data_IF_472195680427
#
_entry.id   IF_472195680427
#
_cell.length_a   1.000
_cell.length_b   1.000
_cell.length_c   1.000
_cell.angle_alpha   90.00
_cell.angle_beta   90.00
_cell.angle_gamma   90.00
#
_symmetry.space_group_name_H-M   'P 1'
#
loop_
_entity.id
_entity.type
_entity.pdbx_description
1 polymer ?
#
# COMPACT_ATOMS: atom_id res chain seq x y z
N UNK A 1 29.02 -25.90 -15.92
CA UNK A 1 27.43 -25.54 -16.43
C UNK A 1 26.47 -25.66 -15.76
N UNK A 2 26.22 -26.90 -15.84
CA UNK A 2 24.49 -27.26 -15.16
C UNK A 2 23.95 -26.60 -13.70
N UNK A 3 24.93 -26.43 -13.38
CA UNK A 3 24.01 -25.62 -11.56
C UNK A 3 23.93 -24.41 -11.68
N UNK A 4 24.30 -23.62 -12.54
CA UNK A 4 23.60 -22.24 -12.16
C UNK A 4 22.63 -21.79 -13.06
N UNK A 5 22.14 -22.81 -14.19
CA UNK A 5 20.82 -22.94 -14.80
C UNK A 5 19.63 -22.98 -13.43
N UNK A 6 19.99 -24.34 -12.56
CA UNK A 6 19.06 -24.78 -11.37
C UNK A 6 18.56 -23.61 -10.62
N UNK A 7 19.89 -22.70 -10.14
CA UNK A 7 19.70 -21.43 -9.34
C UNK A 7 19.13 -20.49 -9.57
N UNK A 8 19.04 -19.94 -11.24
CA UNK A 8 18.87 -19.19 -11.15
C UNK A 8 16.86 -19.51 -11.78
N UNK A 9 16.19 -20.78 -11.80
CA UNK A 9 15.43 -21.24 -12.57
C UNK A 9 14.65 -21.21 -10.65
N UNK A 10 14.91 -21.46 -9.75
CA UNK A 10 14.55 -21.70 -8.02
C UNK A 10 14.19 -20.06 -7.88
N UNK A 11 14.97 -19.42 -7.93
CA UNK A 11 14.90 -17.91 -7.69
C UNK A 11 13.72 -17.23 -8.57
N UNK A 12 13.90 -17.69 -9.97
CA UNK A 12 12.72 -16.92 -10.44
C UNK A 12 11.03 -17.52 -9.58
N UNK A 13 11.21 -18.88 -9.63
CA UNK A 13 10.24 -19.72 -8.78
C UNK A 13 9.97 -18.97 -7.45
N UNK A 14 10.72 -18.80 -6.75
CA UNK A 14 10.52 -18.20 -5.25
C UNK A 14 10.07 -16.96 -5.83
N UNK A 15 10.39 -16.02 -6.68
CA UNK A 15 10.26 -14.61 -6.49
C UNK A 15 8.08 -14.68 -7.06
N UNK A 16 8.40 -15.78 -8.07
CA UNK A 16 6.68 -15.56 -8.48
C UNK A 16 6.02 -16.13 -7.35
N UNK A 17 6.24 -16.77 -6.40
CA UNK A 17 5.36 -17.72 -5.50
C UNK A 17 5.30 -16.96 -4.26
N UNK A 18 6.38 -15.68 -4.27
CA UNK A 18 6.19 -14.47 -2.79
C UNK A 18 5.38 -13.10 -3.45
N UNK A 19 5.48 -12.90 -4.77
CA UNK A 19 4.60 -11.94 -5.80
C UNK A 19 3.35 -12.27 -5.44
N UNK A 20 2.98 -13.24 -6.47
CA UNK A 20 1.65 -13.91 -5.94
C UNK A 20 1.05 -14.26 -4.88
N UNK A 21 1.94 -14.42 -3.45
CA UNK A 21 0.99 -14.09 -2.00
C UNK A 21 0.92 -12.76 -1.30
N UNK A 22 1.69 -11.99 -2.37
CA UNK A 22 1.28 -10.27 -1.95
C UNK A 22 0.09 -10.00 -2.80
N UNK A 23 0.09 -10.57 -3.79
CA UNK A 23 -1.31 -10.17 -4.99
C UNK A 23 -2.42 -11.12 -3.91
N UNK A 24 -2.20 -12.17 -3.65
CA UNK A 24 -3.79 -12.42 -3.04
C UNK A 24 -3.89 -11.91 -1.79
N UNK A 25 -2.81 -11.25 -0.72
CA UNK A 25 -2.61 -10.38 0.28
C UNK A 25 -3.73 -9.04 -0.08
N UNK A 26 -3.14 -8.18 -1.43
CA UNK A 26 -3.92 -7.23 -2.03
C UNK A 26 -5.73 -7.62 -2.09
N UNK A 27 -5.77 -8.63 -2.85
CA UNK A 27 -7.44 -8.74 -3.25
C UNK A 27 -8.10 -9.40 -2.17
N UNK A 28 -7.30 -9.99 -0.75
CA UNK A 28 -7.89 -10.24 0.30
C UNK A 28 -8.20 -9.00 1.59
N UNK A 29 -7.30 -8.21 1.49
CA UNK A 29 -7.27 -7.20 2.54
C UNK A 29 -7.92 -5.99 2.09
N UNK A 30 -8.22 -5.71 0.78
CA UNK A 30 -8.77 -4.39 0.25
C UNK A 30 -9.93 -4.63 -0.72
N UNK A 31 -11.10 -4.03 -0.56
CA UNK A 31 -12.33 -3.84 -1.64
C UNK A 31 -11.50 -3.97 -3.03
N UNK A 32 -11.89 -4.34 -4.05
CA UNK A 32 -11.70 -3.06 -5.66
C UNK A 32 -11.13 -2.33 -5.79
N UNK A 33 -12.36 -1.03 -5.48
CA UNK A 33 -12.56 0.13 -5.38
C UNK A 33 -11.03 0.62 -4.59
N UNK A 34 -10.59 0.24 -3.81
CA UNK A 34 -9.48 0.79 -3.18
C UNK A 34 -8.49 0.22 -3.17
N UNK A 35 -8.72 -1.17 -3.30
CA UNK A 35 -7.21 -1.38 -4.46
C UNK A 35 -7.25 -2.90 -5.27
N UNK A 36 -6.48 -2.77 -6.35
CA UNK A 36 -6.64 -3.44 -7.39
C UNK A 36 -5.15 -3.56 -8.12
N UNK A 37 -5.08 -4.65 -9.01
CA UNK A 37 -3.89 -4.95 -9.78
C UNK A 37 -4.00 -5.16 -10.94
N UNK A 38 -3.06 -4.87 -11.62
CA UNK A 38 -3.66 -5.12 -13.42
C UNK A 38 -1.83 -5.96 -13.90
N UNK A 39 -2.20 -6.62 -15.10
CA UNK A 39 -0.92 -7.26 -15.86
C UNK A 39 -0.25 -6.39 -16.70
N UNK A 40 0.66 -6.06 -16.69
CA UNK A 40 1.81 -5.60 -17.86
C UNK A 40 2.44 -6.04 -17.96
N UNK A 41 2.90 -6.48 -19.75
CA UNK A 41 3.95 -7.76 -20.04
C UNK A 41 4.72 -8.32 -19.73
N UNK A 42 5.66 -7.41 -18.65
CA UNK A 42 6.47 -8.44 -17.79
C UNK A 42 6.62 -7.87 -17.10
N UNK A 43 5.05 -6.94 -16.06
CA UNK A 43 5.42 -6.86 -14.94
C UNK A 43 3.90 -6.48 -14.06
N UNK A 44 3.59 -6.68 -12.74
CA UNK A 44 2.13 -6.32 -12.37
C UNK A 44 2.48 -5.04 -11.44
N UNK A 45 1.54 -4.18 -12.12
CA UNK A 45 0.79 -2.96 -11.44
C UNK A 45 0.32 -3.08 -10.28
N UNK A 46 0.14 -2.91 -9.35
CA UNK A 46 -0.54 -2.75 -7.50
C UNK A 46 -0.94 -1.01 -8.13
N UNK A 47 -2.54 -1.12 -7.65
CA UNK A 47 -3.35 0.63 -7.82
C UNK A 47 -3.52 0.43 -6.19
N UNK A 48 -3.26 1.64 -5.41
CA UNK A 48 -4.42 2.09 -4.32
C UNK A 48 -4.27 3.36 -4.46
N UNK A 49 -6.21 3.62 -3.61
CA UNK A 49 -6.44 4.82 -3.57
C UNK A 49 -6.57 5.28 -2.69
N UNK A 50 -6.09 6.45 -1.95
CA UNK A 50 -5.76 7.28 -0.80
C UNK A 50 -7.03 8.41 -0.93
N UNK A 51 -7.53 8.44 0.11
CA UNK A 51 -8.71 9.74 0.33
C UNK A 51 -8.11 10.99 1.65
N UNK A 52 -8.00 12.17 0.85
CA UNK A 52 -7.25 13.15 1.22
C UNK A 52 -8.09 13.73 1.90
N UNK A 53 -8.57 14.35 3.23
CA UNK A 53 -9.64 14.69 3.43
C UNK A 53 -9.21 15.69 3.88
N UNK A 54 -10.31 17.07 3.98
CA UNK A 54 -10.27 18.39 4.63
C UNK A 54 -11.51 18.12 5.06
N UNK A 55 -11.44 19.67 5.71
CA UNK A 55 -12.49 20.23 6.58
C UNK A 55 -14.09 20.36 5.31
N UNK A 56 -13.91 20.57 4.56
CA UNK A 56 -14.71 21.24 3.53
C UNK A 56 -14.83 20.06 2.52
N UNK A 57 -14.09 19.45 2.29
CA UNK A 57 -14.05 18.32 0.64
C UNK A 57 -12.69 17.29 1.01
N UNK A 58 -13.01 15.94 -0.02
CA UNK A 58 -11.83 15.24 0.10
C UNK A 58 -11.78 15.12 -1.40
N UNK A 59 -10.00 14.98 -1.36
CA UNK A 59 -9.58 14.26 -2.78
C UNK A 59 -9.44 12.77 -2.85
N UNK A 60 -9.16 11.96 -3.84
CA UNK A 60 -8.98 10.67 -4.47
C UNK A 60 -7.71 11.22 -4.60
N UNK A 61 -6.23 9.70 -4.62
CA UNK A 61 -5.15 9.86 -5.11
C UNK A 61 -5.00 8.56 -5.41
N UNK A 62 -4.33 7.96 -6.95
CA UNK A 62 -3.92 6.83 -6.89
C UNK A 62 -2.36 6.63 -6.53
N UNK A 63 -2.18 5.86 -5.72
CA UNK A 63 -0.15 5.53 -5.50
C UNK A 63 -0.38 4.35 -6.50
N UNK A 64 0.35 3.91 -7.43
CA UNK A 64 0.78 2.50 -8.52
C UNK A 64 2.18 2.55 -7.97
N UNK A 65 1.95 1.19 -7.94
CA UNK A 65 3.29 0.35 -7.27
C UNK A 65 3.81 -0.94 -8.41
N UNK A 66 5.16 -0.97 -8.90
CA UNK A 66 5.28 -2.25 -9.93
C UNK A 66 6.11 -2.81 -9.21
N UNK A 67 5.84 -4.79 -9.64
CA UNK A 67 7.00 -5.25 -9.56
C UNK A 67 7.04 -6.11 -10.35
N UNK A 68 8.67 -5.82 -10.69
CA UNK A 68 9.32 -6.57 -11.63
C UNK A 68 9.13 -8.05 -11.45
N UNK A 69 9.80 -8.93 -12.47
CA UNK A 69 10.26 -10.41 -12.30
C UNK A 69 11.02 -10.89 -11.02
N UNK A 70 12.03 -9.64 -11.03
CA UNK A 70 12.78 -9.65 -10.33
C UNK A 70 12.44 -9.55 -8.53
N UNK A 71 11.46 -9.20 -8.60
CA UNK A 71 10.98 -9.12 -7.35
C UNK A 71 10.56 -9.84 -6.61
N UNK A 72 10.88 -10.11 -5.12
CA UNK A 72 11.16 -9.37 -3.92
C UNK A 72 12.85 -9.39 -4.23
N UNK A 73 13.17 -10.37 -4.63
CA UNK A 73 14.59 -10.95 -4.32
C UNK A 73 15.80 -9.86 -4.42
N UNK A 74 15.50 -9.90 -6.03
CA UNK A 74 16.76 -9.07 -6.45
C UNK A 74 16.54 -7.49 -6.69
N UNK A 75 15.62 -7.22 -6.86
CA UNK A 75 14.97 -5.78 -6.99
C UNK A 75 13.63 -5.34 -5.71
N UNK A 76 13.60 -3.71 -4.91
CA UNK A 76 12.97 -3.75 -4.19
C UNK A 76 11.71 -3.07 -5.14
N UNK A 77 10.38 -3.25 -4.78
CA UNK A 77 9.57 -2.81 -5.14
C UNK A 77 9.68 -1.69 -5.78
N UNK A 78 8.96 -1.40 -6.96
CA UNK A 78 9.27 0.06 -7.45
C UNK A 78 7.51 1.07 -7.28
N UNK A 79 7.95 1.86 -6.70
CA UNK A 79 7.01 3.33 -6.74
C UNK A 79 7.09 4.14 -7.46
N UNK A 80 5.79 3.88 -8.81
CA UNK A 80 5.82 4.47 -10.13
C UNK A 80 5.52 6.03 -9.75
N UNK A 81 4.10 6.35 -9.68
CA UNK A 81 3.58 7.60 -9.26
C UNK A 81 2.20 7.90 -8.71
N UNK A 82 1.75 8.92 -8.35
CA UNK A 82 0.44 9.21 -7.37
C UNK A 82 -0.06 10.17 -8.69
N UNK A 83 -1.05 10.30 -9.01
CA UNK A 83 -2.24 10.68 -9.66
C UNK A 83 -3.59 10.92 -8.87
N UNK A 84 -3.94 12.64 -9.32
CA UNK A 84 -5.66 12.71 -8.61
C UNK A 84 -6.30 11.92 -9.64
N UNK A 85 -6.93 11.17 -8.90
CA UNK A 85 -8.23 10.55 -9.08
C UNK A 85 -9.41 11.61 -9.15
N UNK A 86 -9.71 12.19 -10.99
CA UNK A 86 -10.62 13.64 -11.16
C UNK A 86 -12.23 12.83 -10.43
N UNK A 87 -12.68 13.11 -9.45
CA UNK A 87 -14.28 12.88 -9.20
C UNK A 87 -14.63 13.35 -10.24
N UNK A 88 -15.57 12.39 -11.64
CA UNK A 88 -16.65 12.99 -12.55
C UNK A 88 -17.74 12.94 -11.87
N UNK A 89 -18.54 12.72 -10.73
CA UNK A 89 -19.68 13.02 -10.17
C UNK A 89 -19.58 14.16 -9.19
N UNK A 90 -18.84 15.54 -8.83
CA UNK A 90 -19.61 16.63 -8.09
C UNK A 90 -19.36 17.60 -9.37
N UNK A 91 -20.13 17.92 -10.06
CA UNK A 91 -20.01 18.92 -11.18
C UNK A 91 -21.35 19.13 -11.21
N UNK A 92 -22.29 19.33 -9.48
CA UNK A 92 -23.66 19.74 -9.05
C UNK A 92 -23.39 20.90 -7.94
N UNK A 93 -23.59 22.01 -8.57
CA UNK A 93 -24.41 23.29 -7.49
C UNK A 93 -23.79 23.41 -6.15
N UNK A 94 -22.50 24.15 -6.44
CA UNK A 94 -22.20 25.32 -5.82
C UNK A 94 -21.01 26.23 -6.13
N UNK A 95 -21.70 27.95 -7.00
CA UNK A 95 -20.19 28.16 -7.72
C UNK A 95 -19.56 29.32 -6.69
N UNK A 96 -19.46 28.67 -5.62
CA UNK A 96 -18.46 29.42 -4.27
C UNK A 96 -17.68 28.25 -3.85
N UNK A 97 -17.53 27.19 -4.32
CA UNK A 97 -16.23 26.09 -3.52
C UNK A 97 -15.35 26.06 -4.77
N UNK A 98 -15.27 26.75 -5.98
CA UNK A 98 -14.47 25.99 -6.74
C UNK A 98 -12.85 26.46 -6.31
N UNK A 99 -12.49 27.87 -5.75
CA UNK A 99 -11.27 28.65 -5.33
C UNK A 99 -10.50 27.57 -4.31
N UNK A 100 -11.22 26.69 -3.47
CA UNK A 100 -10.87 26.17 -2.22
C UNK A 100 -10.75 24.56 -2.53
N UNK A 101 -11.18 24.13 -3.34
CA UNK A 101 -11.34 22.96 -4.58
C UNK A 101 -9.90 23.10 -5.18
N UNK A 102 -9.45 24.00 -5.75
CA UNK A 102 -8.19 24.61 -6.46
C UNK A 102 -6.86 24.09 -5.77
N UNK A 103 -7.43 25.53 -4.79
CA UNK A 103 -6.08 25.23 -3.46
C UNK A 103 -6.03 23.90 -2.81
N UNK A 104 -6.84 23.15 -2.83
CA UNK A 104 -7.06 21.37 -2.19
C UNK A 104 -5.90 20.78 -3.04
N UNK A 105 -6.22 20.93 -4.70
CA UNK A 105 -5.42 20.14 -5.66
C UNK A 105 -4.40 20.57 -5.44
N UNK A 106 -3.83 21.61 -5.97
CA UNK A 106 -2.57 22.14 -6.26
C UNK A 106 -1.64 22.12 -4.74
N UNK A 107 -2.10 21.89 -3.22
CA UNK A 107 -1.80 21.37 -2.23
C UNK A 107 -1.32 19.75 -2.40
N UNK A 108 -2.24 19.09 -2.92
CA UNK A 108 -1.96 17.86 -3.00
C UNK A 108 -1.06 17.62 -3.53
N UNK A 109 -0.94 18.69 -5.35
CA UNK A 109 0.13 18.11 -6.02
C UNK A 109 1.67 18.67 -5.44
N UNK A 110 1.69 19.44 -4.99
CA UNK A 110 2.72 19.89 -4.32
C UNK A 110 3.10 18.79 -3.11
N UNK A 111 2.22 17.79 -2.55
CA UNK A 111 2.49 17.12 -1.05
C UNK A 111 3.32 15.61 -2.16
N UNK A 112 2.80 15.12 -3.08
CA UNK A 112 2.69 14.18 -3.80
C UNK A 112 4.48 13.80 -4.13
N UNK A 113 5.29 14.44 -4.19
CA UNK A 113 6.62 14.15 -3.81
C UNK A 113 7.15 13.93 -2.87
N UNK A 114 6.51 14.56 -1.55
CA UNK A 114 6.80 14.01 0.18
C UNK A 114 6.56 12.71 0.38
N UNK A 115 4.63 12.37 -0.39
CA UNK A 115 4.43 10.64 -0.42
C UNK A 115 5.44 9.59 -0.91
N UNK A 116 5.36 10.27 -2.01
CA UNK A 116 6.25 9.24 -3.07
C UNK A 116 7.32 8.73 -2.50
N UNK A 117 8.52 10.03 -1.75
CA UNK A 117 9.77 9.82 -1.14
C UNK A 117 9.31 8.89 0.43
N UNK A 118 8.52 9.12 0.14
CA UNK A 118 8.03 8.50 1.89
C UNK A 118 7.80 6.45 1.74
N UNK A 119 7.40 6.47 0.60
CA UNK A 119 6.79 5.03 0.06
C UNK A 119 8.10 4.45 -1.02
N UNK A 120 8.58 5.33 -1.64
CA UNK A 120 10.42 4.55 -2.03
C UNK A 120 11.16 4.46 -1.21
N UNK A 121 11.56 5.18 -0.02
CA UNK A 121 12.01 4.84 0.92
C UNK A 121 11.84 3.14 1.93
N UNK A 122 10.63 3.42 1.75
CA UNK A 122 9.96 2.20 2.60
C UNK A 122 10.52 0.90 1.72
N UNK A 123 10.42 1.07 0.45
CA UNK A 123 10.30 -0.22 -0.39
C UNK A 123 12.00 0.17 -0.80
N UNK A 124 12.64 0.55 -0.65
CA UNK A 124 14.73 0.19 -0.37
C UNK A 124 14.57 -0.68 0.91
N UNK A 125 14.13 0.15 1.81
CA UNK A 125 14.25 -0.18 3.10
C UNK A 125 13.86 -1.77 3.37
N UNK A 126 12.92 -2.62 2.67
CA UNK A 126 12.52 -3.53 2.30
C UNK A 126 12.92 -4.49 1.09
N UNK A 127 14.35 -4.32 0.73
CA UNK A 127 15.32 -4.98 -0.56
C UNK A 127 15.35 -6.32 0.00
N UNK A 128 14.73 -7.59 -0.56
CA UNK A 128 15.17 -8.84 -0.68
C UNK A 128 13.83 -9.45 -0.05
N UNK A 129 12.64 -8.78 0.73
CA UNK A 129 11.23 -9.06 1.42
C UNK A 129 10.01 -8.31 0.57
N UNK A 130 9.11 -9.33 0.84
CA UNK A 130 7.69 -9.10 0.09
C UNK A 130 7.49 -7.27 1.27
N UNK A 131 7.20 -6.47 -0.09
CA UNK A 131 7.32 -4.91 1.05
C UNK A 131 5.97 -4.22 0.55
N UNK A 132 5.35 -5.05 -0.43
CA UNK A 132 3.40 -4.27 -0.73
C UNK A 132 3.14 -3.70 0.38
N UNK A 133 2.53 -4.38 1.33
CA UNK A 133 1.85 -4.07 2.42
C UNK A 133 2.68 -3.01 3.32
N UNK A 134 4.26 -3.12 3.46
CA UNK A 134 4.74 -1.81 4.38
C UNK A 134 4.75 -0.29 3.40
N UNK A 135 4.97 -0.65 2.48
CA UNK A 135 4.96 0.81 1.23
C UNK A 135 3.57 0.98 1.26
N UNK A 136 2.16 -0.25 1.66
CA UNK A 136 0.82 0.90 1.20
C UNK A 136 0.47 1.17 2.42
N UNK A 137 0.64 0.89 4.01
CA UNK A 137 0.73 1.40 5.21
C UNK A 137 1.53 2.30 5.41
N UNK A 138 2.67 2.52 4.89
CA UNK A 138 3.33 3.96 4.88
C UNK A 138 2.15 5.40 4.14
N UNK A 139 1.85 4.99 3.18
CA UNK A 139 1.29 5.68 2.48
C UNK A 139 0.07 6.31 3.23
N UNK A 140 -0.99 5.05 4.03
CA UNK A 140 -2.00 5.27 4.58
C UNK A 140 -1.41 6.33 6.21
N UNK A 141 0.14 5.48 6.72
CA UNK A 141 0.01 6.46 7.89
C UNK A 141 0.48 7.74 7.35
N UNK A 142 1.23 8.21 6.11
CA UNK A 142 1.23 9.41 5.59
C UNK A 142 0.27 10.37 5.34
N UNK A 143 -0.96 9.70 5.22
CA UNK A 143 -2.54 10.77 4.75
C UNK A 143 -2.86 10.97 6.21
N UNK A 144 -2.38 9.86 7.01
CA UNK A 144 -3.18 10.35 8.52
C UNK A 144 -2.27 11.02 9.12
N UNK A 145 -0.96 11.05 9.33
CA UNK A 145 -0.43 11.88 9.77
C UNK A 145 0.41 13.15 9.52
N UNK A 146 0.78 13.42 8.60
CA UNK A 146 1.48 14.60 7.75
C UNK A 146 0.21 15.64 6.76
N UNK A 147 -0.91 15.26 5.99
CA UNK A 147 -1.69 15.64 5.15
C UNK A 147 -2.54 16.37 6.13
N UNK A 148 -2.68 16.42 7.17
CA UNK A 148 -3.34 17.21 8.17
C UNK A 148 -2.42 18.39 8.10
N UNK A 149 -1.02 18.24 8.66
CA UNK A 149 -0.64 19.36 9.01
C UNK A 149 -0.29 19.95 7.61
N UNK A 150 -0.03 19.88 6.32
CA UNK A 150 0.50 20.05 5.23
C UNK A 150 -0.77 21.48 4.46
N UNK A 151 -2.03 20.76 5.32
CA UNK A 151 -3.19 21.64 5.48
C UNK A 151 -3.32 22.93 6.06
N UNK A 152 -2.57 22.42 7.36
CA UNK A 152 -2.72 23.70 8.21
C UNK A 152 -1.65 24.23 7.94
N UNK A 153 -0.55 23.93 7.20
CA UNK A 153 0.63 25.40 6.84
C UNK A 153 -0.43 25.60 6.15
N UNK A 154 -0.73 25.30 4.92
CA UNK A 154 -1.28 25.96 3.81
C UNK A 154 -2.68 27.35 4.69
N UNK A 155 -3.47 26.71 5.29
CA UNK A 155 -4.25 27.68 5.62
C UNK A 155 -3.92 28.76 6.72
N UNK A 156 -2.58 28.24 7.43
CA UNK A 156 -2.12 29.34 8.47
C UNK A 156 -1.20 30.68 7.77
N UNK A 157 -1.40 30.55 6.42
CA UNK A 157 -0.93 31.67 5.63
C UNK A 157 -2.41 32.87 6.24
N UNK A 158 -3.04 32.41 6.86
CA UNK A 158 -4.15 33.41 7.46
C UNK A 158 -4.10 32.76 8.97
N UNK A 159 -4.57 33.92 9.88
CA UNK A 159 -4.25 33.09 11.00
C UNK A 159 -5.78 32.67 11.80
N UNK A 160 -6.36 31.98 12.29
CA UNK A 160 -7.23 31.71 13.06
C UNK A 160 -6.86 29.95 13.65
N UNK A 161 -6.78 30.04 14.73
CA UNK A 161 -6.59 28.86 16.20
C UNK A 161 -8.43 28.26 16.13
N UNK A 162 -8.07 26.65 16.00
CA UNK A 162 -9.06 26.29 16.68
C UNK A 162 -8.85 24.54 16.64
N UNK A 163 -8.64 24.15 17.82
CA UNK A 163 -8.04 22.61 17.73
C UNK A 163 -9.48 22.05 18.33
N UNK A 164 -10.16 21.05 17.24
CA UNK A 164 -11.40 20.16 17.54
C UNK A 164 -10.86 18.91 16.18
N UNK A 165 -10.51 17.67 16.34
CA UNK A 165 -11.22 17.04 16.04
C UNK A 165 -10.55 15.17 16.92
N UNK A 166 -10.45 14.44 17.45
CA UNK A 166 -10.85 13.05 18.00
C UNK A 166 -11.85 12.70 17.66
N UNK A 167 -12.11 11.79 16.39
CA UNK A 167 -13.09 10.81 16.39
C UNK A 167 -12.88 10.00 15.16
N UNK A 168 -11.90 10.67 13.97
CA UNK A 168 -11.59 9.92 12.53
C UNK A 168 -10.44 8.84 13.11
N UNK A 169 -9.72 8.30 14.13
CA UNK A 169 -8.62 7.57 14.64
C UNK A 169 -9.16 6.19 14.66
N UNK A 170 -10.27 5.78 15.31
CA UNK A 170 -10.52 4.41 15.46
C UNK A 170 -11.02 3.41 14.73
N UNK A 171 -11.56 3.67 13.42
CA UNK A 171 -11.83 3.12 12.56
C UNK A 171 -11.03 3.09 11.59
N UNK A 172 -9.54 3.68 11.23
CA UNK A 172 -8.63 3.71 10.93
C UNK A 172 -7.44 2.56 11.26
N UNK A 173 -7.52 2.38 12.40
CA UNK A 173 -6.45 1.50 13.60
C UNK A 173 -7.28 -0.32 13.14
N UNK A 174 -8.23 -0.17 13.47
CA UNK A 174 -8.89 -1.33 13.37
C UNK A 174 -9.12 -1.95 12.14
N UNK A 175 -8.73 -1.08 10.88
CA UNK A 175 -8.72 -1.71 9.59
C UNK A 175 -7.26 -2.02 9.24
N UNK A 176 -6.09 -1.40 10.17
CA UNK A 176 -5.12 -1.43 10.63
C UNK A 176 -4.21 -2.67 10.79
N UNK A 177 -5.40 -2.80 11.93
CA UNK A 177 -4.95 -4.16 12.50
C UNK A 177 -5.41 -5.39 11.92
N UNK A 178 -6.37 -5.81 10.97
CA UNK A 178 -7.20 -6.54 10.50
C UNK A 178 -6.01 -6.95 9.23
N UNK A 179 -5.86 -6.09 8.74
CA UNK A 179 -4.70 -5.98 7.40
C UNK A 179 -3.46 -6.48 7.43
N UNK A 180 -2.78 -6.21 9.15
CA UNK A 180 -1.02 -6.39 9.32
C UNK A 180 -1.55 -8.18 9.99
N UNK A 181 -2.65 -9.01 10.27
CA UNK A 181 -3.55 -9.94 10.58
C UNK A 181 -3.29 -10.23 9.65
N UNK A 182 -3.75 -10.23 8.53
CA UNK A 182 -4.07 -11.27 6.73
C UNK A 182 -2.89 -10.86 6.61
N UNK A 183 -1.85 -9.98 6.55
CA UNK A 183 -0.45 -9.81 6.09
C UNK A 183 0.53 -11.03 6.38
N UNK A 184 0.11 -11.34 8.11
CA UNK A 184 1.11 -12.29 8.61
C UNK A 184 0.64 -13.27 8.28
N UNK A 185 -0.87 -13.66 8.10
CA UNK A 185 -1.30 -14.95 7.67
C UNK A 185 -0.71 -15.42 6.02
N UNK A 186 -0.53 -14.44 5.29
CA UNK A 186 0.08 -14.62 3.98
C UNK A 186 1.16 -14.85 4.08
N UNK A 187 1.97 -14.47 4.74
CA UNK A 187 4.05 -14.43 5.11
C UNK A 187 4.29 -16.00 4.93
N UNK A 188 3.50 -16.24 6.22
CA UNK A 188 3.91 -18.23 5.96
C UNK A 188 2.91 -18.95 4.30
N UNK A 189 4.52 -18.67 3.53
CA UNK A 189 4.57 -19.68 2.30
C UNK A 189 3.88 -20.88 2.56
N UNK A 190 3.00 -21.24 1.65
CA UNK A 190 2.49 -22.60 1.58
C UNK A 190 3.96 -23.68 1.94
N UNK A 191 4.70 -23.32 1.03
CA UNK A 191 6.40 -24.45 1.48
C UNK A 191 6.43 -24.45 2.81
N UNK A 192 6.84 -23.30 3.74
CA UNK A 192 7.14 -22.69 4.97
C UNK A 192 5.94 -23.36 5.58
N UNK A 193 4.77 -23.83 5.21
CA UNK A 193 3.56 -24.61 6.18
C UNK A 193 3.78 -25.68 6.16
N UNK A 194 3.98 -26.27 4.78
CA UNK A 194 4.24 -27.65 4.42
C UNK A 194 5.35 -28.30 5.31
N UNK A 195 6.55 -27.00 5.04
CA UNK A 195 8.15 -27.62 5.32
C UNK A 195 7.54 -27.42 7.41
N UNK A 196 7.11 -26.90 7.72
CA UNK A 196 6.54 -26.62 9.52
C UNK A 196 5.65 -27.55 9.88
N UNK A 197 5.22 -28.42 8.90
CA UNK A 197 4.05 -29.53 9.03
C UNK A 197 5.09 -30.65 9.01
N UNK A 198 5.79 -31.06 7.74
CA UNK A 198 6.60 -32.24 7.69
C UNK A 198 7.25 -32.69 8.88
N UNK A 199 8.14 -31.59 9.70
CA UNK A 199 8.96 -30.83 10.56
C UNK A 199 8.21 -31.35 11.71
N UNK A 200 6.47 -30.88 11.83
CA UNK A 200 6.16 -31.13 13.10
C UNK A 200 5.67 -32.58 13.08
N UNK A 201 5.46 -33.48 11.70
CA UNK A 201 5.42 -34.85 11.98
C UNK A 201 6.81 -35.46 11.90
N UNK A 202 7.77 -35.16 11.85
CA UNK A 202 8.81 -35.69 12.40
C UNK A 202 9.53 -35.44 13.74
N UNK A 203 8.87 -34.76 14.64
CA UNK A 203 9.16 -34.69 15.80
C UNK A 203 7.68 -35.06 16.19
N UNK A 204 6.61 -35.76 15.76
CA UNK A 204 5.31 -36.78 16.92
C UNK A 204 4.33 -35.52 17.30
N UNK A 205 4.39 -34.03 16.97
CA UNK A 205 3.75 -32.73 17.25
C UNK A 205 2.48 -32.86 17.17
N UNK A 206 2.28 -34.39 16.66
CA UNK A 206 0.53 -34.05 15.93
C UNK A 206 0.75 -35.50 16.12
N UNK A 207 -0.75 -36.28 16.99
CA UNK A 207 -1.37 -37.37 17.04
C UNK A 207 -2.69 -36.81 16.49
N UNK A 208 -3.07 -37.55 15.18
CA UNK A 208 -4.59 -37.30 14.72
C UNK A 208 -5.33 -37.91 15.78
N UNK A 209 -6.10 -37.30 15.97
CA UNK A 209 -7.48 -37.32 17.18
C UNK A 209 -8.60 -37.99 16.22
N UNK A 210 -8.26 -39.32 16.65
CA UNK A 210 -9.65 -40.46 15.59
C UNK A 210 -10.93 -40.16 16.16
#
# INVERSE_FOLDING_TARGET
MSSRKNILDDVHQECQERRDAELEFVSSAYEPEEAWWDHQVDTILIHRQLRLESSASSLLIRLTLQMSPSYPVMEPLQVMDVKLLHDTQISSISNSSSNNNNLLQKTALNSFHSLLQICRSTAIEHTGEESVFAVLNAAEEWVRDQWPKILRECNSKKPENNPNKFESAIKTETNVLGRRLIYSHHIIAKKKRADIKALAAHYELYSPIV
#
